data_IF_344375444640
#
_entry.id   IF_344375444640
#
_cell.length_a   1.000
_cell.length_b   1.000
_cell.length_c   1.000
_cell.angle_alpha   90.00
_cell.angle_beta   90.00
_cell.angle_gamma   90.00
#
_symmetry.space_group_name_H-M   'P 1'
#
loop_
_entity.id
_entity.type
_entity.pdbx_description
1 polymer ?
#
# COMPACT_ATOMS: atom_id res chain seq x y z
N UNK A 1 0.27 -19.26 -16.90
CA UNK A 1 0.83 -19.06 -16.32
C UNK A 1 1.95 -19.61 -15.56
N UNK A 2 3.36 -19.41 -16.01
CA UNK A 2 4.55 -19.88 -16.10
C UNK A 2 5.07 -19.44 -14.76
N UNK A 3 5.91 -20.01 -14.51
CA UNK A 3 6.58 -19.76 -12.85
C UNK A 3 7.25 -18.67 -12.59
N UNK A 4 7.59 -18.08 -13.44
CA UNK A 4 8.45 -16.79 -14.20
C UNK A 4 7.53 -15.50 -13.94
N UNK A 5 6.07 -15.27 -14.55
CA UNK A 5 5.17 -15.00 -14.61
C UNK A 5 4.41 -14.33 -13.20
N UNK A 6 4.58 -15.66 -12.56
CA UNK A 6 4.36 -16.06 -10.94
C UNK A 6 5.03 -14.61 -10.46
N UNK A 7 6.25 -15.13 -9.87
CA UNK A 7 7.26 -14.61 -9.30
C UNK A 7 7.43 -13.02 -9.50
N UNK A 8 6.92 -12.73 -10.45
CA UNK A 8 6.74 -11.45 -11.50
C UNK A 8 5.56 -10.54 -10.71
N UNK A 9 4.66 -11.13 -10.57
CA UNK A 9 3.16 -10.59 -10.16
C UNK A 9 3.74 -11.12 -8.27
N UNK A 10 4.17 -11.72 -7.74
CA UNK A 10 3.74 -11.83 -6.64
C UNK A 10 5.22 -11.20 -6.04
N UNK A 11 5.66 -10.55 -6.63
CA UNK A 11 7.19 -9.25 -6.20
C UNK A 11 6.57 -7.79 -6.64
N UNK A 12 5.65 -7.67 -7.62
CA UNK A 12 5.09 -6.65 -7.84
C UNK A 12 3.74 -6.20 -6.83
N UNK A 13 3.14 -7.52 -6.70
CA UNK A 13 1.85 -7.33 -5.28
C UNK A 13 3.06 -7.59 -3.73
N UNK A 14 4.18 -7.46 -3.96
CA UNK A 14 4.71 -7.54 -2.34
C UNK A 14 4.34 -8.73 -1.83
N UNK A 15 3.68 -10.20 -2.23
CA UNK A 15 3.04 -11.03 -1.11
C UNK A 15 4.04 -11.61 -0.56
N UNK A 16 5.31 -11.06 -0.32
CA UNK A 16 5.43 -11.57 0.62
C UNK A 16 6.36 -10.66 1.53
N UNK A 17 6.27 -9.62 1.37
CA UNK A 17 6.67 -8.18 1.92
C UNK A 17 5.39 -8.43 3.44
N UNK A 18 5.56 -8.60 4.73
CA UNK A 18 4.72 -7.93 5.24
C UNK A 18 4.55 -6.57 5.66
N UNK A 19 3.36 -5.96 5.62
CA UNK A 19 3.27 -4.20 5.75
C UNK A 19 3.26 -4.15 7.22
N UNK A 20 3.93 -2.89 7.47
CA UNK A 20 4.17 -1.87 8.56
C UNK A 20 4.16 -0.47 8.59
N UNK A 21 3.08 -0.08 8.79
CA UNK A 21 2.61 1.45 8.97
C UNK A 21 3.94 2.21 9.58
N UNK A 22 4.40 2.02 10.68
CA UNK A 22 5.73 2.14 11.49
C UNK A 22 7.26 2.26 10.35
N UNK A 23 7.07 1.06 9.94
CA UNK A 23 7.81 1.03 8.66
C UNK A 23 7.80 1.31 7.76
N UNK A 24 6.64 1.75 7.24
CA UNK A 24 5.91 2.36 6.26
C UNK A 24 6.46 3.74 6.45
N UNK A 25 6.50 4.77 7.01
CA UNK A 25 6.76 5.98 7.91
C UNK A 25 7.81 6.15 7.99
N UNK A 26 9.03 5.21 8.96
CA UNK A 26 10.46 5.22 9.15
C UNK A 26 10.28 6.39 9.59
N UNK A 27 11.08 7.76 9.59
CA UNK A 27 11.05 8.58 10.38
C UNK A 27 10.56 9.69 9.83
N UNK A 28 9.39 9.67 8.70
CA UNK A 28 8.19 10.70 8.03
C UNK A 28 7.27 10.37 8.80
N UNK A 29 6.52 11.89 8.84
CA UNK A 29 5.57 11.86 10.38
C UNK A 29 3.87 11.86 9.14
N UNK A 30 4.11 11.58 7.79
CA UNK A 30 2.60 11.29 6.66
C UNK A 30 3.76 10.91 5.55
N UNK A 31 2.80 10.18 4.46
CA UNK A 31 2.89 9.44 3.43
C UNK A 31 2.05 8.71 2.44
N UNK A 32 1.96 9.23 1.33
CA UNK A 32 1.02 8.54 0.44
C UNK A 32 1.66 7.64 -0.05
N UNK A 33 0.89 6.11 0.48
CA UNK A 33 1.25 4.97 0.06
C UNK A 33 0.44 4.27 -1.15
N UNK A 34 1.07 3.53 -2.09
CA UNK A 34 0.42 3.08 -3.11
C UNK A 34 0.09 1.49 -3.13
N UNK A 35 -0.53 0.44 -3.07
CA UNK A 35 -0.54 -0.26 -3.12
C UNK A 35 -1.26 -1.19 -4.44
N UNK A 36 -0.69 -2.11 -5.00
CA UNK A 36 -0.81 -2.76 -5.84
C UNK A 36 -1.91 -4.04 -5.51
N UNK A 37 -3.02 -4.39 -5.24
CA UNK A 37 -3.26 -5.80 -5.05
C UNK A 37 -4.34 -6.79 -5.84
N UNK A 38 -4.13 -6.55 -7.30
CA UNK A 38 -4.57 -7.52 -8.07
C UNK A 38 -4.08 -7.04 -9.35
N UNK A 39 -3.67 -8.12 -10.53
CA UNK A 39 -3.79 -7.58 -11.46
C UNK A 39 -4.68 -8.74 -12.50
N UNK A 40 -4.82 -7.73 -13.29
CA UNK A 40 -6.15 -8.75 -14.63
C UNK A 40 -5.42 -8.15 -15.89
N UNK A 41 -5.08 -9.28 -16.81
CA UNK A 41 -4.68 -9.24 -18.25
C UNK A 41 -5.87 -9.71 -19.26
N UNK A 42 -6.08 -8.71 -19.91
CA UNK A 42 -7.00 -8.87 -20.93
C UNK A 42 -6.54 -8.62 -22.67
N UNK A 43 -7.61 -8.88 -23.74
CA UNK A 43 -7.45 -8.74 -24.76
C UNK A 43 -6.62 -7.36 -24.68
N UNK A 44 -7.07 -6.58 -24.22
CA UNK A 44 -6.92 -4.99 -24.35
C UNK A 44 -5.62 -4.41 -23.86
N UNK A 45 -5.23 -4.90 -23.30
CA UNK A 45 -4.48 -4.96 -22.10
C UNK A 45 -4.20 -5.25 -20.57
N UNK A 46 -2.97 -4.80 -20.12
CA UNK A 46 -3.20 -5.13 -18.25
C UNK A 46 -3.29 -3.95 -17.36
N UNK A 47 -4.24 -4.55 -16.30
CA UNK A 47 -4.17 -3.57 -15.53
C UNK A 47 -4.12 -3.68 -13.97
N UNK A 48 -3.60 -2.67 -13.18
CA UNK A 48 -3.51 -3.20 -11.67
C UNK A 48 -4.97 -2.73 -10.92
N UNK A 49 -5.01 -3.54 -9.59
CA UNK A 49 -5.84 -2.76 -8.70
C UNK A 49 -5.55 -1.97 -7.66
N UNK A 50 -5.07 -0.89 -7.71
CA UNK A 50 -4.39 0.38 -6.99
C UNK A 50 -5.16 0.97 -5.67
N UNK A 51 -4.91 0.68 -4.59
CA UNK A 51 -5.04 1.69 -3.41
C UNK A 51 -4.33 2.39 -2.97
N UNK A 52 -4.51 3.77 -3.11
CA UNK A 52 -4.08 4.96 -2.64
C UNK A 52 -4.38 5.49 -0.98
N UNK A 53 -3.32 5.07 -0.36
CA UNK A 53 -3.79 5.23 1.34
C UNK A 53 -2.72 6.33 1.57
N UNK A 54 -3.40 7.88 2.64
CA UNK A 54 -2.64 8.06 3.60
C UNK A 54 -2.33 7.90 5.06
N UNK A 55 -1.24 7.56 4.69
CA UNK A 55 -0.88 6.94 6.30
C UNK A 55 0.03 8.53 7.15
N UNK A 56 -0.45 8.52 8.76
CA UNK A 56 0.17 9.78 8.91
C UNK A 56 -0.05 9.51 10.74
N UNK A 57 1.55 10.09 11.32
CA UNK A 57 1.25 9.99 12.42
C UNK A 57 0.28 11.16 13.50
N UNK A 58 -0.07 10.68 14.41
CA UNK A 58 -0.83 11.82 15.12
C UNK A 58 -1.12 11.85 16.67
N UNK A 59 -0.80 12.94 17.56
CA UNK A 59 -0.91 12.49 18.28
C UNK A 59 -2.11 12.24 19.29
N UNK A 60 -2.42 10.62 20.41
CA UNK A 60 -3.65 10.33 20.71
C UNK A 60 -3.40 10.64 22.71
N UNK A 61 -4.70 11.33 22.77
CA UNK A 61 -4.73 11.78 24.17
C UNK A 61 -5.36 9.87 24.24
N UNK A 62 -4.77 9.76 25.81
CA UNK A 62 -5.50 8.82 26.57
C UNK A 62 -5.66 9.27 28.25
N UNK A 63 -7.13 8.45 28.69
CA UNK A 63 -7.03 8.85 29.94
C UNK A 63 -6.37 8.37 30.90
N UNK A 64 -6.26 9.40 31.87
CA UNK A 64 -5.25 9.36 32.93
C UNK A 64 -3.32 9.27 32.72
N UNK A 65 -3.57 9.60 31.18
CA UNK A 65 -1.91 9.95 30.52
C UNK A 65 -1.50 12.11 30.54
N UNK A 66 -1.19 12.23 31.47
CA UNK A 66 -0.77 13.95 30.97
C UNK A 66 -0.36 14.32 29.50
N UNK A 67 0.23 13.21 28.71
CA UNK A 67 0.81 13.47 27.33
C UNK A 67 0.64 13.10 26.73
N UNK A 68 -0.05 12.99 25.32
CA UNK A 68 -0.51 12.42 24.42
C UNK A 68 0.34 11.16 23.90
N UNK A 69 -0.01 10.41 23.63
CA UNK A 69 0.56 9.04 22.80
C UNK A 69 0.39 9.52 21.32
N UNK A 70 1.73 9.06 20.65
CA UNK A 70 1.71 8.95 19.07
C UNK A 70 0.97 7.21 18.90
N UNK A 71 0.05 7.95 18.15
CA UNK A 71 -0.53 7.01 17.71
C UNK A 71 -0.60 7.15 15.70
N UNK A 72 -1.25 6.18 14.67
CA UNK A 72 -0.85 6.02 13.16
C UNK A 72 -2.42 6.03 12.68
N UNK A 73 -2.63 7.02 12.36
CA UNK A 73 -3.95 6.98 11.06
C UNK A 73 -3.33 6.36 10.03
N UNK A 74 -4.59 5.48 9.54
CA UNK A 74 -5.02 4.96 8.03
C UNK A 74 -5.96 5.55 7.16
N UNK A 75 -5.74 6.18 6.39
CA UNK A 75 -7.22 6.46 5.40
C UNK A 75 -6.99 6.74 3.88
N UNK A 76 -8.02 5.28 3.15
CA UNK A 76 -7.79 4.93 1.77
C UNK A 76 -8.51 5.98 1.31
N UNK A 77 -8.07 6.87 0.29
CA UNK A 77 -8.16 8.11 -0.55
C UNK A 77 -8.97 7.44 -1.34
N UNK A 78 -8.47 6.50 -2.22
CA UNK A 78 -9.04 5.54 -3.50
C UNK A 78 -8.42 4.52 -3.83
N UNK A 79 -9.80 3.81 -4.57
CA UNK A 79 -8.65 2.58 -5.07
C UNK A 79 -9.49 2.15 -6.52
N UNK A 80 -9.18 1.43 -6.97
CA UNK A 80 -9.65 1.53 -8.80
C UNK A 80 -8.67 0.60 -9.42
N UNK A 81 -9.19 -0.15 -10.38
CA UNK A 81 -8.62 -0.49 -12.06
C UNK A 81 -7.90 0.78 -12.29
N UNK A 82 -6.29 0.43 -12.46
CA UNK A 82 -5.63 1.52 -13.22
C UNK A 82 -4.78 0.57 -14.61
N UNK A 83 -4.76 0.88 -15.62
CA UNK A 83 -3.43 0.54 -16.98
C UNK A 83 -2.20 0.45 -15.58
N UNK A 84 -1.57 -0.72 -16.19
CA UNK A 84 -0.58 -1.24 -15.59
C UNK A 84 0.79 -1.27 -17.16
N UNK A 85 1.70 -0.25 -16.77
CA UNK A 85 2.63 -0.35 -18.07
C UNK A 85 3.59 -1.49 -17.80
N UNK A 86 3.08 -2.86 -18.26
CA UNK A 86 4.29 -3.98 -17.86
C UNK A 86 5.04 -3.64 -19.36
N UNK A 87 6.09 -3.19 -19.34
CA UNK A 87 7.38 -3.36 -19.87
C UNK A 87 7.77 -4.58 -20.18
N UNK A 88 7.29 -5.34 -21.56
CA UNK A 88 7.67 -6.64 -22.01
C UNK A 88 8.80 -6.89 -22.19
#
# INVERSE_FOLDING_TARGET
>A
MDKVEYEEYANALELHVPYSPETLLAEEGEKLALFKRAFVETREGAYAYVTRRHVKRLPVPQAGVPVPVEGIQEKTLNEGWEPEDIEG
#
